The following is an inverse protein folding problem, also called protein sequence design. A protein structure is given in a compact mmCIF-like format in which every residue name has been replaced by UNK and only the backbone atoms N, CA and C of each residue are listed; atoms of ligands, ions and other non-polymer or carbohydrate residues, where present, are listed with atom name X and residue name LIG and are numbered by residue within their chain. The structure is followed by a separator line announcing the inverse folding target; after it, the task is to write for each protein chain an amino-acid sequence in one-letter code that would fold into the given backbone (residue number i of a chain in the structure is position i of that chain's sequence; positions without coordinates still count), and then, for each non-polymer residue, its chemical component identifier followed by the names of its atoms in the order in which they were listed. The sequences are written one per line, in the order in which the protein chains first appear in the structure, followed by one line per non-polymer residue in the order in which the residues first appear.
data_IF_039829022264
#
_entry.id   IF_039829022264
#
_cell.length_a   1.000
_cell.length_b   1.000
_cell.length_c   1.000
_cell.angle_alpha   90.00
_cell.angle_beta   90.00
_cell.angle_gamma   90.00
#
_symmetry.space_group_name_H-M   'P 1'
#
loop_
_entity.id
_entity.type
_entity.pdbx_description
1 polymer ?
#
# COMPACT_ATOMS: atom_id res chain seq x y z
N UNK A 1 18.00 -38.35 -19.61
CA UNK A 1 18.48 -37.44 -18.43
C UNK A 1 17.70 -38.18 -17.55
N UNK A 2 18.57 -38.90 -16.18
CA UNK A 2 17.71 -39.42 -15.58
C UNK A 2 17.80 -38.56 -14.10
N UNK A 3 16.36 -38.16 -14.12
CA UNK A 3 15.94 -37.39 -12.84
C UNK A 3 15.69 -38.36 -11.84
N UNK A 4 16.66 -39.19 -10.69
CA UNK A 4 16.63 -40.26 -10.29
C UNK A 4 17.45 -40.35 -9.25
N UNK A 5 17.40 -40.41 -7.97
CA UNK A 5 18.47 -40.68 -6.75
C UNK A 5 19.19 -39.72 -6.53
N UNK A 6 18.84 -39.12 -5.14
CA UNK A 6 20.22 -38.75 -4.22
C UNK A 6 20.37 -37.07 -4.18
N UNK A 7 19.71 -36.47 -3.47
CA UNK A 7 20.06 -35.34 -2.64
C UNK A 7 20.85 -34.61 -4.06
N UNK A 8 20.17 -33.53 -4.35
CA UNK A 8 20.80 -32.42 -5.21
C UNK A 8 22.42 -31.70 -4.29
N UNK A 9 23.07 -31.52 -4.58
CA UNK A 9 24.18 -30.99 -4.21
C UNK A 9 23.94 -29.30 -3.76
N UNK A 10 24.30 -28.75 -2.70
CA UNK A 10 24.22 -27.23 -2.59
C UNK A 10 24.51 -26.40 -3.30
N UNK A 11 25.70 -26.93 -3.76
CA UNK A 11 26.53 -26.31 -4.90
C UNK A 11 25.87 -26.68 -6.34
N UNK A 12 25.09 -27.47 -6.80
CA UNK A 12 24.57 -28.04 -8.02
C UNK A 12 23.07 -27.22 -7.95
N UNK A 13 21.95 -27.07 -6.73
CA UNK A 13 21.47 -26.35 -6.74
C UNK A 13 21.67 -24.86 -6.92
N UNK A 14 22.08 -24.47 -6.39
CA UNK A 14 22.78 -22.85 -6.66
C UNK A 14 23.04 -22.52 -8.03
N UNK A 15 23.64 -23.51 -8.35
CA UNK A 15 24.43 -23.18 -10.20
C UNK A 15 22.92 -23.07 -10.88
N UNK A 16 22.22 -24.19 -10.58
CA UNK A 16 20.26 -24.42 -11.23
C UNK A 16 19.82 -22.74 -11.22
N UNK A 17 20.16 -22.44 -9.66
CA UNK A 17 19.54 -21.03 -9.38
C UNK A 17 20.06 -19.77 -10.27
N UNK A 18 20.96 -20.07 -10.67
CA UNK A 18 21.87 -18.78 -11.18
C UNK A 18 22.07 -19.29 -12.57
N UNK A 19 21.66 -20.09 -13.27
CA UNK A 19 21.16 -20.34 -14.75
C UNK A 19 19.88 -20.52 -14.99
N UNK A 20 18.59 -20.27 -13.97
CA UNK A 20 17.41 -19.70 -14.31
C UNK A 20 17.32 -18.36 -15.18
N UNK A 21 16.34 -18.24 -15.73
CA UNK A 21 16.17 -16.49 -16.38
C UNK A 21 16.00 -16.10 -15.26
N UNK A 22 16.15 -14.39 -15.62
CA UNK A 22 16.22 -13.26 -14.48
C UNK A 22 14.43 -13.09 -14.18
N UNK A 23 13.85 -13.64 -15.61
CA UNK A 23 11.80 -13.66 -15.49
C UNK A 23 11.00 -14.75 -14.41
N UNK A 24 12.34 -15.54 -13.88
CA UNK A 24 11.83 -16.91 -13.23
C UNK A 24 11.68 -16.07 -11.96
N UNK A 25 10.17 -16.98 -11.74
CA UNK A 25 9.47 -17.27 -10.53
C UNK A 25 10.54 -17.48 -9.44
N UNK A 26 10.96 -18.13 -9.49
CA UNK A 26 12.40 -18.33 -7.90
C UNK A 26 13.76 -18.10 -7.86
N UNK A 27 14.11 -16.25 -8.60
CA UNK A 27 14.59 -15.44 -8.93
C UNK A 27 14.27 -14.22 -8.48
N UNK A 28 12.51 -13.95 -8.80
CA UNK A 28 11.57 -13.08 -8.38
C UNK A 28 11.50 -13.13 -7.14
N UNK A 29 11.26 -14.80 -6.23
CA UNK A 29 11.14 -14.33 -5.23
C UNK A 29 12.23 -14.37 -4.36
N UNK A 30 13.37 -14.51 -4.71
CA UNK A 30 14.95 -14.71 -4.20
C UNK A 30 15.09 -12.75 -4.06
N UNK A 31 14.52 -12.65 -4.96
CA UNK A 31 14.81 -11.06 -4.92
C UNK A 31 13.57 -10.19 -4.26
N UNK A 32 12.78 -10.78 -3.27
CA UNK A 32 11.86 -10.39 -2.49
C UNK A 32 10.58 -10.25 -3.33
N UNK A 33 10.50 -10.19 -4.71
CA UNK A 33 9.33 -9.91 -5.44
C UNK A 33 8.09 -10.93 -5.05
N UNK A 34 6.54 -11.03 -3.98
CA UNK A 34 5.91 -12.09 -3.16
C UNK A 34 4.46 -11.54 -4.38
N UNK A 35 4.27 -10.68 -4.75
CA UNK A 35 3.45 -9.69 -5.30
C UNK A 35 3.23 -9.81 -6.85
N UNK A 36 4.78 -10.05 -7.68
CA UNK A 36 4.51 -10.11 -9.15
C UNK A 36 4.67 -8.57 -9.90
N UNK A 37 4.78 -7.55 -9.15
CA UNK A 37 5.27 -6.35 -9.07
C UNK A 37 6.13 -5.52 -9.79
N UNK A 38 6.81 -6.80 -10.10
CA UNK A 38 7.95 -6.27 -10.77
C UNK A 38 8.21 -6.59 -11.81
N UNK A 39 8.21 -4.96 -12.54
CA UNK A 39 9.00 -5.26 -14.51
C UNK A 39 9.95 -5.34 -15.11
N UNK A 40 9.77 -6.44 -15.93
CA UNK A 40 10.86 -7.15 -17.05
C UNK A 40 11.62 -5.78 -16.92
N UNK A 41 12.67 -6.42 -17.51
CA UNK A 41 13.75 -5.24 -17.79
C UNK A 41 13.60 -4.67 -19.37
N UNK A 42 12.62 -5.18 -20.15
CA UNK A 42 12.03 -4.34 -21.27
C UNK A 42 11.31 -3.33 -20.63
N UNK A 43 10.45 -3.44 -20.09
CA UNK A 43 9.48 -2.93 -19.37
C UNK A 43 9.78 -1.79 -18.45
N UNK A 44 10.69 -1.97 -17.89
CA UNK A 44 12.04 -0.59 -17.37
C UNK A 44 12.43 0.03 -18.38
N UNK A 45 12.71 -0.94 -19.62
CA UNK A 45 13.59 0.47 -20.29
C UNK A 45 12.75 1.43 -21.35
N UNK A 46 11.76 0.15 -21.43
CA UNK A 46 11.05 1.27 -22.09
C UNK A 46 9.90 2.49 -21.57
N UNK A 47 10.11 2.52 -19.95
CA UNK A 47 9.31 3.54 -19.20
C UNK A 47 10.39 4.19 -19.11
N UNK A 48 11.50 3.86 -18.75
CA UNK A 48 12.59 5.07 -18.75
C UNK A 48 13.09 5.83 -19.80
N UNK A 49 12.86 4.94 -21.33
CA UNK A 49 12.86 6.24 -22.48
C UNK A 49 11.72 6.81 -22.35
N UNK A 50 10.45 6.25 -22.54
CA UNK A 50 9.25 7.47 -22.27
C UNK A 50 9.55 8.73 -21.41
N UNK A 51 10.10 8.06 -20.23
CA UNK A 51 10.50 9.16 -19.03
C UNK A 51 11.12 10.62 -19.69
N UNK A 52 12.30 10.06 -20.33
CA UNK A 52 13.60 10.85 -20.89
C UNK A 52 13.06 11.41 -21.88
N UNK A 53 12.24 10.96 -23.18
CA UNK A 53 11.28 11.90 -24.46
C UNK A 53 10.58 12.61 -23.51
N UNK A 54 9.66 12.66 -22.23
CA UNK A 54 8.75 13.57 -21.57
C UNK A 54 9.25 14.52 -20.59
N UNK A 55 10.71 14.17 -20.49
CA UNK A 55 11.40 15.37 -20.14
C UNK A 55 12.09 16.46 -21.32
N UNK A 56 12.40 16.02 -22.29
CA UNK A 56 12.77 16.78 -23.66
C UNK A 56 11.75 17.46 -23.92
N UNK A 57 10.65 16.60 -24.48
CA UNK A 57 8.99 17.90 -24.96
C UNK A 57 8.72 18.82 -23.59
N UNK A 58 9.09 18.79 -22.77
CA UNK A 58 8.98 19.84 -21.68
C UNK A 58 9.48 20.92 -22.10
N UNK A 59 11.08 20.37 -22.05
CA UNK A 59 12.13 20.98 -22.60
C UNK A 59 12.17 22.07 -23.60
N UNK A 60 11.67 21.59 -24.70
CA UNK A 60 11.53 22.07 -26.04
C UNK A 60 10.50 22.96 -25.79
N UNK A 61 9.35 22.62 -25.40
CA UNK A 61 7.79 23.41 -25.39
C UNK A 61 8.53 24.40 -24.79
N UNK A 62 9.45 24.98 -23.80
CA UNK A 62 9.03 25.52 -22.32
C UNK A 62 10.40 26.59 -22.99
N UNK A 63 11.13 26.49 -24.12
CA UNK A 63 11.96 27.04 -24.95
C UNK A 63 11.28 27.56 -26.39
N UNK A 64 10.39 26.93 -26.42
CA UNK A 64 10.23 27.74 -28.03
C UNK A 64 8.88 27.31 -28.31
N UNK A 65 7.99 27.26 -27.45
CA UNK A 65 6.42 27.25 -27.74
C UNK A 65 5.91 28.52 -27.01
N UNK A 66 4.61 28.83 -26.90
CA UNK A 66 4.13 29.22 -26.49
C UNK A 66 2.78 28.69 -25.45
N UNK A 67 2.25 29.17 -24.17
CA UNK A 67 0.99 28.43 -23.69
C UNK A 67 1.76 27.16 -22.40
N UNK A 68 0.78 26.58 -21.91
CA UNK A 68 1.41 25.55 -20.94
C UNK A 68 1.58 24.24 -21.64
N UNK A 69 2.54 23.27 -21.16
CA UNK A 69 3.53 22.34 -21.81
C UNK A 69 2.04 20.86 -21.35
N UNK A 70 1.61 20.11 -22.13
CA UNK A 70 0.53 18.67 -22.22
C UNK A 70 0.99 18.35 -20.41
N UNK A 71 0.20 18.22 -19.86
CA UNK A 71 0.07 17.38 -18.96
C UNK A 71 0.20 16.15 -19.37
N UNK A 72 1.30 15.40 -19.31
CA UNK A 72 1.71 13.97 -19.23
C UNK A 72 2.42 13.63 -18.14
N UNK A 73 2.09 12.64 -16.95
CA UNK A 73 2.40 12.35 -15.88
C UNK A 73 4.09 11.19 -16.22
N UNK A 74 5.00 11.22 -15.52
CA UNK A 74 5.69 10.49 -15.80
C UNK A 74 5.64 9.38 -15.17
N UNK A 75 6.20 7.58 -16.21
CA UNK A 75 5.76 6.21 -15.69
C UNK A 75 6.35 6.20 -14.26
N UNK A 76 5.63 6.18 -13.29
CA UNK A 76 6.85 5.43 -11.94
C UNK A 76 6.81 3.91 -12.15
N UNK A 77 8.15 3.97 -11.58
CA UNK A 77 8.36 2.42 -11.49
C UNK A 77 8.11 1.61 -10.33
N UNK A 78 7.73 0.49 -10.04
CA UNK A 78 7.00 -0.16 -9.34
C UNK A 78 8.07 -0.44 -7.95
N UNK A 79 7.40 -0.05 -6.89
CA UNK A 79 8.49 0.22 -5.49
C UNK A 79 9.03 -1.03 -5.02
N UNK A 80 10.16 -1.17 -5.02
CA UNK A 80 10.73 -3.31 -4.68
C UNK A 80 10.91 -3.17 -3.17
N UNK A 81 11.33 -1.76 -2.71
CA UNK A 81 11.79 -2.08 -1.20
C UNK A 81 9.95 -1.37 0.00
N UNK A 82 9.38 -1.12 0.08
CA UNK A 82 8.46 -0.59 0.55
C UNK A 82 7.56 -1.10 1.61
N UNK A 83 7.73 -2.70 1.75
CA UNK A 83 7.26 -3.70 2.89
C UNK A 83 6.83 -2.77 4.39
N UNK A 84 8.12 -2.29 4.60
CA UNK A 84 7.99 -1.17 5.89
C UNK A 84 7.16 -0.50 6.05
N UNK A 85 7.08 0.42 4.81
CA UNK A 85 6.48 1.48 4.95
C UNK A 85 5.17 1.84 4.62
N UNK A 86 4.46 0.66 3.55
CA UNK A 86 3.12 0.06 3.49
C UNK A 86 2.64 -0.10 4.35
N UNK A 87 3.09 -1.21 5.33
CA UNK A 87 2.67 -1.77 6.53
C UNK A 87 2.59 -0.94 7.82
N UNK A 88 3.09 0.27 7.78
CA UNK A 88 2.48 1.28 8.89
C UNK A 88 1.23 2.15 8.24
N UNK A 89 1.45 2.36 7.19
CA UNK A 89 0.08 3.36 6.39
C UNK A 89 -0.98 2.47 6.15
N UNK A 90 -0.71 1.04 6.37
CA UNK A 90 -1.94 -0.22 6.46
C UNK A 90 -2.30 -0.04 7.77
N UNK A 91 -1.34 -0.68 8.52
CA UNK A 91 -1.72 0.08 10.29
C UNK A 91 -2.45 1.12 10.70
N UNK A 92 -2.28 2.15 10.15
CA UNK A 92 -2.87 3.49 10.10
C UNK A 92 -4.32 3.33 9.63
N UNK A 93 -4.45 3.12 8.73
CA UNK A 93 -5.92 2.93 7.87
C UNK A 93 -6.91 2.34 8.70
N UNK A 94 -5.74 0.99 8.72
CA UNK A 94 -6.32 -0.14 9.87
C UNK A 94 -6.89 0.18 11.43
N UNK A 95 -6.43 1.07 12.12
CA UNK A 95 -6.92 1.84 13.28
C UNK A 95 -7.75 3.07 12.83
N UNK A 96 -7.74 3.72 12.22
CA UNK A 96 -8.45 4.86 11.58
C UNK A 96 -9.93 4.08 11.38
N UNK A 97 -10.16 2.36 10.67
CA UNK A 97 -11.14 2.27 10.06
C UNK A 97 -11.88 1.63 11.68
N UNK A 98 -11.16 0.84 12.50
CA UNK A 98 -11.11 0.50 13.97
C UNK A 98 -12.22 1.44 14.60
N UNK A 99 -11.65 2.58 14.86
CA UNK A 99 -12.08 3.65 15.66
C UNK A 99 -13.36 4.09 14.90
N UNK A 100 -13.49 4.63 13.81
CA UNK A 100 -14.78 4.69 13.23
C UNK A 100 -15.68 3.54 13.12
N UNK A 101 -15.37 2.42 13.44
CA UNK A 101 -16.25 1.39 13.63
C UNK A 101 -16.99 1.26 15.29
N UNK A 102 -16.22 1.45 15.97
CA UNK A 102 -16.40 1.32 17.21
C UNK A 102 -16.86 2.93 17.98
N UNK A 103 -17.22 3.69 17.17
CA UNK A 103 -17.96 4.58 17.31
C UNK A 103 -19.40 4.32 16.88
N UNK A 104 -20.04 3.21 16.38
CA UNK A 104 -21.18 2.99 15.60
C UNK A 104 -20.80 1.62 17.03
N UNK A 105 -20.19 1.36 17.51
CA UNK A 105 -20.71 -0.11 18.82
C UNK A 105 -21.97 0.50 19.53
N UNK A 106 -22.85 -1.11 19.27
CA UNK A 106 -23.80 -0.74 20.36
C UNK A 106 -23.51 -0.57 21.90
N UNK A 107 -22.05 -0.84 22.06
CA UNK A 107 -21.87 -0.83 23.58
C UNK A 107 -21.89 0.54 23.85
N UNK A 108 -20.93 1.60 23.24
CA UNK A 108 -21.18 3.00 23.46
C UNK A 108 -22.22 3.68 23.31
N UNK A 109 -23.07 3.50 22.58
CA UNK A 109 -24.82 4.47 22.43
C UNK A 109 -24.99 3.65 23.42
N UNK A 110 -25.15 2.44 24.28
CA UNK A 110 -25.63 2.53 25.39
C UNK A 110 -25.31 2.97 26.25
N UNK A 111 -24.02 3.44 27.11
CA UNK A 111 -23.53 4.17 27.48
C UNK A 111 -24.02 5.84 27.53
N UNK A 112 -23.83 6.39 26.52
CA UNK A 112 -24.60 7.29 26.15
C UNK A 112 -26.35 8.03 26.69
N UNK A 113 -26.97 6.65 26.11
CA UNK A 113 -28.60 6.77 26.39
C UNK A 113 -28.24 6.33 27.92
N UNK A 114 -27.55 5.95 28.98
CA UNK A 114 -27.87 5.64 29.89
C UNK A 114 -27.46 7.03 30.85
N UNK A 115 -26.25 7.47 30.52
CA UNK A 115 -25.53 9.02 30.99
C UNK A 115 -26.92 9.98 30.89
N UNK A 116 -27.82 9.39 29.50
CA UNK A 116 -28.88 10.92 29.67
C UNK A 116 -29.86 10.46 30.32
N UNK A 117 -30.23 9.56 30.62
CA UNK A 117 -31.24 8.80 31.47
C UNK A 117 -30.96 9.87 33.12
N UNK A 118 -29.97 9.27 33.54
CA UNK A 118 -29.52 9.78 34.49
C UNK A 118 -29.07 11.09 34.75
N UNK A 119 -28.81 11.75 33.96
CA UNK A 119 -29.16 13.06 34.07
C UNK A 119 -30.45 13.70 34.38
N UNK A 120 -31.50 13.48 33.32
CA UNK A 120 -33.02 13.56 33.43
C UNK A 120 -33.68 13.12 34.84
N UNK A 121 -33.16 11.83 35.72
CA UNK A 121 -33.72 11.58 36.41
C UNK A 121 -33.41 12.56 38.02
N UNK A 122 -32.11 12.93 37.62
CA UNK A 122 -31.42 14.17 38.72
C UNK A 122 -32.04 15.48 38.67
N UNK A 123 -32.03 16.17 37.29
CA UNK A 123 -33.17 17.59 37.33
C UNK A 123 -34.31 17.36 37.52
N UNK A 124 -35.43 15.64 37.42
CA UNK A 124 -37.12 15.68 37.82
C UNK A 124 -36.97 15.63 39.49
N UNK A 125 -35.68 15.01 40.05
CA UNK A 125 -35.51 14.94 41.37
C UNK A 125 -35.14 16.38 42.20
N UNK A 126 -34.30 16.92 41.26
CA UNK A 126 -34.44 18.38 41.94
C UNK A 126 -35.75 19.58 41.31
N UNK A 127 -36.28 19.32 40.77
CA UNK A 127 -37.84 20.09 40.50
C UNK A 127 -38.69 19.64 41.73
N UNK A 128 -38.79 18.40 41.80
CA UNK A 128 -39.79 17.68 42.93
C UNK A 128 -39.34 18.32 43.81
N UNK A 129 -38.02 17.81 44.33
CA UNK A 129 -37.44 18.79 45.67
C UNK A 129 -37.76 20.84 45.79
N UNK A 130 -38.23 21.22 44.56
CA UNK A 130 -38.25 22.45 44.48
C UNK A 130 -40.05 23.00 44.79
N UNK A 131 -40.85 22.09 44.11
CA UNK A 131 -42.09 22.26 44.39
C UNK A 131 -42.89 21.85 45.49
N UNK A 132 -42.47 20.30 46.29
CA UNK A 132 -42.96 20.15 47.16
C UNK A 132 -42.52 20.80 48.59
#
# INVERSE_FOLDING_TARGET
MSWGEGSMNWAELRDLVQALPEDSATKAALAGDIDGQRWSASTFLAAAQYNALLMLVRILWTAHLKGKAPAMDPIQPPRIEAHEADEAELAEAQQRAEQYLDSYSPAGTRQDEQADINEWQARIAALEAAHG
#
